data_IF_153288182749
#
_entry.id   IF_153288182749
#
_cell.length_a   1.000
_cell.length_b   1.000
_cell.length_c   1.000
_cell.angle_alpha   90.00
_cell.angle_beta   90.00
_cell.angle_gamma   90.00
#
_symmetry.space_group_name_H-M   'P 1'
#
loop_
_entity.id
_entity.type
_entity.pdbx_description
1 polymer ?
#
# COMPACT_ATOMS: atom_id res chain seq x y z
N UNK A 1 0.72 -1.89 -8.74
CA UNK A 1 2.53 -2.45 -9.11
C UNK A 1 2.66 -0.67 -9.03
N UNK A 2 3.74 -0.83 -8.20
CA UNK A 2 4.22 0.23 -7.21
C UNK A 2 5.34 0.50 -7.97
N UNK A 3 5.09 1.60 -9.14
CA UNK A 3 6.29 1.76 -10.23
C UNK A 3 7.44 2.84 -9.29
N UNK A 4 8.82 2.12 -9.18
CA UNK A 4 9.73 2.60 -8.43
C UNK A 4 10.17 4.07 -8.83
N UNK A 5 9.64 5.31 -8.26
CA UNK A 5 10.33 6.12 -8.60
C UNK A 5 11.21 6.66 -9.26
N UNK A 6 11.74 7.36 -10.48
CA UNK A 6 12.96 7.09 -11.34
C UNK A 6 13.69 7.93 -10.39
N UNK A 7 15.10 7.64 -10.64
CA UNK A 7 16.19 8.38 -10.26
C UNK A 7 15.99 10.32 -10.81
N UNK A 8 15.65 10.89 -9.72
CA UNK A 8 15.74 12.31 -10.16
C UNK A 8 17.08 12.81 -9.68
N UNK A 9 17.64 13.77 -10.91
CA UNK A 9 18.47 14.80 -11.11
C UNK A 9 18.46 16.00 -9.75
N UNK A 10 19.93 15.98 -9.61
CA UNK A 10 19.83 16.81 -8.47
C UNK A 10 19.67 18.10 -8.87
N UNK A 11 19.70 18.40 -9.97
CA UNK A 11 19.41 19.86 -10.46
C UNK A 11 17.77 19.78 -10.51
N UNK A 12 16.92 18.89 -10.54
CA UNK A 12 15.63 18.48 -10.35
C UNK A 12 14.92 18.79 -8.92
N UNK A 13 15.73 19.08 -8.14
CA UNK A 13 15.54 18.91 -6.76
C UNK A 13 14.74 19.96 -6.39
N UNK A 14 13.37 20.17 -6.12
CA UNK A 14 13.15 21.42 -5.48
C UNK A 14 13.70 21.78 -3.91
N UNK A 15 13.69 23.58 -4.42
CA UNK A 15 14.00 24.32 -3.21
C UNK A 15 13.32 23.73 -1.73
N UNK A 16 14.51 23.60 -0.67
CA UNK A 16 13.58 23.16 0.90
C UNK A 16 12.76 24.00 1.48
N UNK A 17 11.76 23.85 1.44
CA UNK A 17 10.53 24.86 1.73
C UNK A 17 10.80 24.53 3.79
N UNK A 18 9.71 25.56 4.01
CA UNK A 18 9.82 25.55 5.88
C UNK A 18 8.72 24.53 5.92
N UNK A 19 8.20 23.86 5.48
CA UNK A 19 7.52 23.18 6.11
C UNK A 19 7.89 21.62 5.98
N UNK A 20 9.03 21.32 4.98
CA UNK A 20 9.86 20.20 5.07
C UNK A 20 10.56 19.74 6.11
N UNK A 21 10.72 20.63 7.87
CA UNK A 21 10.96 21.24 8.78
C UNK A 21 9.96 20.34 9.76
N UNK A 22 8.69 20.35 9.34
CA UNK A 22 7.44 20.24 10.51
C UNK A 22 8.10 19.02 11.99
N UNK A 23 8.58 17.97 11.26
CA UNK A 23 8.55 17.05 12.10
C UNK A 23 9.94 16.30 12.15
N UNK A 24 10.95 17.84 12.13
CA UNK A 24 12.28 17.47 12.67
C UNK A 24 12.66 17.48 14.12
N UNK A 25 13.57 16.88 14.81
CA UNK A 25 13.96 17.01 15.64
C UNK A 25 15.32 17.43 15.71
N UNK A 26 15.93 18.08 17.18
CA UNK A 26 17.22 17.62 17.15
C UNK A 26 18.04 16.99 18.03
N UNK A 27 19.27 16.54 17.33
CA UNK A 27 20.10 15.24 17.97
C UNK A 27 21.38 16.26 18.26
N UNK A 28 22.17 15.77 19.54
CA UNK A 28 23.43 16.46 19.61
C UNK A 28 24.33 14.74 19.22
N UNK A 29 23.79 14.19 19.33
CA UNK A 29 24.81 12.76 18.83
C UNK A 29 24.54 11.56 18.02
N UNK A 30 25.37 10.92 17.49
CA UNK A 30 24.87 9.86 16.77
C UNK A 30 24.13 8.81 17.25
N UNK A 31 24.28 8.62 18.93
CA UNK A 31 23.23 7.62 19.75
C UNK A 31 22.20 8.17 19.91
N UNK A 32 21.70 9.14 20.30
CA UNK A 32 20.28 9.83 20.89
C UNK A 32 19.89 9.85 19.41
N UNK A 33 20.40 10.06 18.00
CA UNK A 33 19.68 9.94 16.44
C UNK A 33 19.17 8.60 16.46
N UNK A 34 20.08 7.55 16.56
CA UNK A 34 19.71 6.06 16.06
C UNK A 34 18.47 5.67 17.04
N UNK A 35 18.38 5.81 18.51
CA UNK A 35 17.54 5.63 19.52
C UNK A 35 16.42 6.05 19.18
N UNK A 36 16.23 7.63 18.76
CA UNK A 36 15.23 8.18 18.74
C UNK A 36 14.21 7.55 16.98
N UNK A 37 15.12 7.43 16.47
CA UNK A 37 14.54 6.67 14.61
C UNK A 37 14.41 5.16 14.64
N UNK A 38 14.95 4.64 15.88
CA UNK A 38 14.06 3.25 16.35
C UNK A 38 13.13 3.10 16.86
N UNK A 39 13.15 4.33 17.67
CA UNK A 39 11.70 4.37 18.10
C UNK A 39 10.46 4.71 17.30
N UNK A 40 10.75 5.55 15.98
CA UNK A 40 10.50 6.40 15.10
C UNK A 40 10.30 5.06 13.75
N UNK A 41 10.67 4.37 13.99
CA UNK A 41 10.71 3.51 12.98
C UNK A 41 9.13 1.73 12.82
N UNK A 42 8.21 2.97 13.62
CA UNK A 42 6.80 1.84 13.49
C UNK A 42 6.30 2.77 12.02
N UNK A 43 6.35 1.86 11.00
CA UNK A 43 5.10 1.91 9.84
C UNK A 43 3.70 2.50 10.14
N UNK A 44 3.27 3.68 9.96
CA UNK A 44 2.08 4.57 10.10
C UNK A 44 1.49 3.27 9.85
N UNK A 45 -0.19 3.12 10.76
CA UNK A 45 -0.97 2.30 10.34
C UNK A 45 -1.22 2.16 9.14
N UNK A 46 -1.57 0.82 8.76
CA UNK A 46 -2.04 0.79 7.29
C UNK A 46 -3.44 1.63 6.66
N UNK A 47 -3.09 2.78 5.99
CA UNK A 47 -3.95 3.14 5.94
C UNK A 47 -5.59 2.55 4.84
N UNK A 48 -5.68 1.48 4.70
CA UNK A 48 -6.15 1.20 3.97
C UNK A 48 -7.02 -0.48 5.10
N UNK A 49 -8.01 -0.52 5.18
CA UNK A 49 -8.26 -1.80 5.95
C UNK A 49 -7.77 -3.07 5.17
N UNK A 50 -7.31 -3.64 6.14
CA UNK A 50 -6.63 -5.21 5.93
C UNK A 50 -7.46 -6.21 5.21
N UNK A 51 -7.27 -6.65 4.00
CA UNK A 51 -7.77 -7.57 3.35
C UNK A 51 -8.42 -9.03 4.71
N UNK A 52 -9.41 -9.59 4.76
CA UNK A 52 -9.58 -10.53 5.62
C UNK A 52 -9.33 -11.60 4.93
N UNK A 53 -8.50 -12.56 4.83
CA UNK A 53 -8.23 -14.00 4.84
C UNK A 53 -8.83 -15.01 4.98
N UNK A 54 -10.24 -15.38 4.58
CA UNK A 54 -11.21 -16.65 4.42
C UNK A 54 -11.21 -17.23 3.57
N UNK A 55 -11.45 -18.61 4.38
CA UNK A 55 -11.55 -20.39 3.39
C UNK A 55 -12.62 -20.16 2.82
N UNK A 56 -13.00 -19.91 1.99
CA UNK A 56 -14.23 -19.61 0.77
C UNK A 56 -14.33 -21.16 -0.01
N UNK A 57 -15.71 -21.97 -0.24
CA UNK A 57 -15.23 -23.02 -1.33
C UNK A 57 -16.47 -21.96 -2.82
N UNK A 58 -15.44 -22.42 -3.54
CA UNK A 58 -16.08 -21.84 -4.94
C UNK A 58 -16.45 -23.04 -5.74
N UNK A 59 -17.48 -22.94 -6.59
CA UNK A 59 -17.82 -24.05 -7.67
C UNK A 59 -16.14 -24.01 -8.68
N UNK A 60 -16.23 -25.29 -9.43
CA UNK A 60 -15.12 -25.76 -10.19
C UNK A 60 -14.75 -24.65 -11.51
N UNK A 61 -15.91 -24.55 -11.88
CA UNK A 61 -16.23 -24.20 -13.26
C UNK A 61 -15.72 -21.97 -12.95
N UNK A 62 -16.17 -21.46 -12.00
CA UNK A 62 -15.61 -19.91 -11.60
C UNK A 62 -14.27 -20.05 -11.33
N UNK A 63 -13.41 -20.86 -10.41
CA UNK A 63 -11.92 -21.27 -9.64
C UNK A 63 -11.42 -21.26 -11.90
N UNK A 64 -11.65 -22.17 -12.45
CA UNK A 64 -11.56 -22.58 -13.86
C UNK A 64 -11.35 -21.51 -14.81
N UNK A 65 -12.52 -20.72 -14.82
CA UNK A 65 -12.66 -19.34 -15.48
C UNK A 65 -11.68 -18.43 -15.21
N UNK A 66 -11.19 -17.95 -13.89
CA UNK A 66 -10.69 -16.98 -13.21
C UNK A 66 -8.84 -17.69 -13.51
N UNK A 67 -8.64 -18.90 -13.00
CA UNK A 67 -7.22 -19.05 -13.19
C UNK A 67 -6.88 -19.04 -14.68
N UNK A 68 -7.17 -19.33 -15.53
CA UNK A 68 -7.40 -19.44 -16.65
C UNK A 68 -6.62 -17.95 -17.31
N UNK A 69 -6.95 -16.65 -16.83
CA UNK A 69 -6.96 -15.31 -16.96
C UNK A 69 -4.99 -15.24 -16.52
N UNK A 70 -4.94 -15.91 -15.75
CA UNK A 70 -3.37 -15.99 -15.73
C UNK A 70 -2.99 -15.04 -14.31
N UNK A 71 -1.61 -14.29 -14.08
CA UNK A 71 -1.70 -13.89 -13.25
C UNK A 71 -2.22 -12.68 -12.51
N UNK A 72 -2.56 -12.84 -11.09
CA UNK A 72 -3.71 -11.95 -10.54
C UNK A 72 -4.92 -12.33 -10.56
N UNK A 73 -5.44 -13.52 -11.34
CA UNK A 73 -6.75 -13.97 -10.79
C UNK A 73 -7.57 -13.48 -9.91
N UNK A 74 -6.78 -14.12 -8.60
CA UNK A 74 -7.58 -13.68 -7.10
C UNK A 74 -7.99 -12.18 -7.30
N UNK A 75 -7.26 -10.99 -7.85
CA UNK A 75 -7.71 -9.65 -8.04
C UNK A 75 -8.33 -9.35 -8.81
N UNK A 76 -8.41 -10.17 -9.80
CA UNK A 76 -9.65 -9.81 -10.53
C UNK A 76 -10.63 -10.40 -10.25
N UNK A 77 -11.11 -11.79 -9.52
CA UNK A 77 -12.02 -11.91 -8.84
C UNK A 77 -12.56 -11.30 -7.66
N UNK A 78 -11.85 -10.39 -7.06
CA UNK A 78 -11.89 -9.50 -6.33
C UNK A 78 -12.63 -8.53 -6.03
N UNK A 79 -12.16 -7.66 -7.47
CA UNK A 79 -13.01 -7.20 -8.23
C UNK A 79 -14.07 -7.12 -9.37
N UNK A 80 -14.25 -8.38 -9.47
CA UNK A 80 -15.83 -8.81 -9.78
C UNK A 80 -16.88 -8.91 -8.54
N UNK A 81 -16.16 -9.54 -7.54
CA UNK A 81 -17.31 -9.36 -6.62
C UNK A 81 -17.92 -8.06 -6.11
N UNK A 82 -16.42 -7.37 -5.96
CA UNK A 82 -16.71 -5.65 -5.29
C UNK A 82 -17.75 -5.06 -6.35
N UNK A 83 -17.72 -5.03 -7.79
CA UNK A 83 -18.76 -4.97 -8.74
C UNK A 83 -20.41 -5.05 -8.09
N UNK A 84 -20.45 -6.33 -7.98
CA UNK A 84 -21.66 -7.44 -7.75
C UNK A 84 -21.68 -6.49 -6.73
N UNK A 85 -21.04 -6.39 -5.81
CA UNK A 85 -21.81 -5.83 -3.80
C UNK A 85 -22.52 -4.28 -4.67
N UNK A 86 -21.84 -3.81 -5.21
CA UNK A 86 -21.88 -1.83 -5.78
C UNK A 86 -23.15 -2.28 -6.15
N UNK A 87 -23.40 -2.93 -7.24
CA UNK A 87 -24.44 -3.65 -8.14
C UNK A 87 -25.97 -3.14 -7.13
N UNK A 88 -25.69 -4.28 -5.71
CA UNK A 88 -27.10 -4.63 -4.91
C UNK A 88 -27.12 -3.67 -4.47
N UNK A 89 -26.04 -3.04 -3.90
CA UNK A 89 -26.49 -1.84 -2.63
C UNK A 89 -26.91 -0.51 -3.72
N UNK A 90 -26.96 -0.76 -4.65
CA UNK A 90 -27.88 0.69 -5.20
C UNK A 90 -29.12 0.45 -5.23
N UNK A 91 -29.91 -1.07 -5.04
CA UNK A 91 -30.94 -1.31 -4.75
C UNK A 91 -31.74 -0.78 -3.84
#
# INVERSE_FOLDING_TARGET
>A
MNAKRGHVSADDAPATEPGDWDNAFVTHSADELRKVVAERHTRGPNKNPTKEQVTVRYSPEVLAYFRATGAGWQTRMDEALREYVSGQKAV
#
